data_IF_939353563473
#
_entry.id   IF_939353563473
#
_cell.length_a   1.000
_cell.length_b   1.000
_cell.length_c   1.000
_cell.angle_alpha   90.00
_cell.angle_beta   90.00
_cell.angle_gamma   90.00
#
_symmetry.space_group_name_H-M   'P 1'
#
loop_
_entity.id
_entity.type
_entity.pdbx_description
1 polymer ?
#
# COMPACT_ATOMS: atom_id res chain seq x y z
N UNK A 1 13.17 -38.40 -0.08
CA UNK A 1 14.33 -38.18 -1.23
C UNK A 1 13.31 -37.10 -2.22
N UNK A 2 14.44 -36.33 -2.73
CA UNK A 2 13.46 -34.71 -3.60
C UNK A 2 13.98 -35.83 -5.11
N UNK A 3 13.19 -36.32 -6.15
CA UNK A 3 13.21 -36.06 -7.33
C UNK A 3 14.10 -34.85 -8.28
N UNK A 4 15.14 -34.99 -8.76
CA UNK A 4 15.43 -33.71 -9.74
C UNK A 4 15.64 -34.06 -11.30
N UNK A 5 15.77 -33.02 -11.95
CA UNK A 5 15.94 -33.24 -13.47
C UNK A 5 16.75 -32.63 -13.34
N UNK A 6 17.31 -32.66 -14.74
CA UNK A 6 18.85 -31.92 -15.27
C UNK A 6 18.55 -30.83 -16.23
N UNK A 7 18.84 -29.69 -15.90
CA UNK A 7 18.20 -28.82 -16.94
C UNK A 7 19.26 -27.52 -16.88
N UNK A 8 19.38 -27.02 -17.89
CA UNK A 8 20.75 -25.51 -17.79
C UNK A 8 21.62 -25.56 -16.98
N UNK A 9 22.50 -27.07 -17.54
CA UNK A 9 23.56 -27.74 -16.13
C UNK A 9 23.47 -27.89 -14.65
N UNK A 10 22.18 -27.32 -14.22
CA UNK A 10 21.84 -27.98 -12.87
C UNK A 10 21.11 -28.91 -12.19
N UNK A 11 20.47 -29.45 -11.56
CA UNK A 11 19.97 -30.29 -11.00
C UNK A 11 18.84 -29.85 -10.05
N UNK A 12 17.54 -29.96 -11.05
CA UNK A 12 16.32 -28.94 -10.32
C UNK A 12 15.39 -29.66 -9.77
N UNK A 13 15.36 -29.73 -8.66
CA UNK A 13 14.01 -30.48 -8.08
C UNK A 13 12.79 -30.57 -8.99
N UNK A 14 12.30 -31.89 -9.62
CA UNK A 14 11.20 -32.48 -10.16
C UNK A 14 9.62 -31.50 -10.14
N UNK A 15 9.54 -30.65 -9.00
CA UNK A 15 8.58 -30.32 -8.51
C UNK A 15 8.02 -28.98 -9.36
N UNK A 16 9.24 -28.19 -9.03
CA UNK A 16 9.62 -26.94 -9.50
C UNK A 16 9.83 -26.90 -11.28
N UNK A 17 11.13 -27.22 -11.41
CA UNK A 17 11.17 -27.82 -12.92
C UNK A 17 9.80 -28.01 -13.58
N UNK A 18 8.57 -29.01 -12.91
CA UNK A 18 7.01 -29.08 -13.60
C UNK A 18 6.43 -27.75 -13.89
N UNK A 19 6.07 -27.23 -12.68
CA UNK A 19 5.80 -25.58 -12.06
C UNK A 19 5.86 -24.67 -13.22
N UNK A 20 7.69 -24.74 -13.50
CA UNK A 20 8.24 -23.30 -14.59
C UNK A 20 7.67 -24.08 -15.87
N UNK A 21 7.52 -25.57 -15.86
CA UNK A 21 7.13 -25.60 -17.51
C UNK A 21 5.50 -25.41 -17.88
N UNK A 22 4.95 -25.86 -16.59
CA UNK A 22 3.37 -26.28 -16.90
C UNK A 22 2.68 -24.85 -17.16
N UNK A 23 2.95 -24.16 -16.06
CA UNK A 23 2.32 -23.22 -15.65
C UNK A 23 2.98 -21.83 -15.46
N UNK A 24 4.22 -21.54 -15.24
CA UNK A 24 4.40 -20.49 -15.28
C UNK A 24 5.21 -19.80 -16.58
N UNK A 25 5.61 -20.68 -17.56
CA UNK A 25 6.31 -20.40 -18.65
C UNK A 25 4.92 -20.25 -19.86
N UNK A 26 4.37 -20.70 -20.11
CA UNK A 26 3.41 -20.14 -20.95
C UNK A 26 2.19 -19.25 -20.79
N UNK A 27 2.27 -18.65 -21.81
CA UNK A 27 1.50 -17.46 -22.16
C UNK A 27 3.14 -16.19 -22.33
N UNK A 28 4.25 -16.49 -21.97
CA UNK A 28 5.25 -15.33 -21.66
C UNK A 28 5.82 -15.23 -23.02
N UNK A 29 5.80 -15.88 -24.00
CA UNK A 29 6.52 -16.08 -25.01
C UNK A 29 8.16 -16.41 -25.15
N UNK A 30 8.60 -17.22 -23.83
CA UNK A 30 9.67 -17.25 -23.55
C UNK A 30 9.81 -18.86 -23.34
N UNK A 31 10.57 -19.94 -24.12
CA UNK A 31 11.24 -20.94 -24.48
C UNK A 31 12.03 -21.63 -23.58
N UNK A 32 11.45 -22.91 -22.92
CA UNK A 32 11.85 -23.64 -21.44
C UNK A 32 13.43 -23.95 -21.90
N UNK A 33 13.60 -24.44 -23.18
CA UNK A 33 15.08 -24.36 -22.79
C UNK A 33 15.97 -23.53 -22.89
N UNK A 34 15.59 -22.31 -23.44
CA UNK A 34 16.46 -21.12 -23.44
C UNK A 34 16.09 -20.46 -22.15
N UNK A 35 15.04 -20.31 -21.67
CA UNK A 35 14.94 -20.35 -19.57
C UNK A 35 16.11 -20.73 -19.33
N UNK A 36 16.07 -22.12 -18.87
CA UNK A 36 16.56 -22.87 -17.87
C UNK A 36 18.39 -23.16 -18.21
N UNK A 37 18.60 -22.78 -19.80
CA UNK A 37 19.98 -22.58 -20.09
C UNK A 37 20.91 -20.75 -20.02
N UNK A 38 19.67 -20.26 -20.06
CA UNK A 38 20.00 -18.69 -19.21
C UNK A 38 20.05 -18.71 -17.75
N UNK A 39 19.23 -19.52 -17.04
CA UNK A 39 19.16 -19.51 -15.88
C UNK A 39 20.18 -20.28 -15.39
N UNK A 40 21.01 -20.98 -15.84
CA UNK A 40 22.14 -21.86 -15.50
C UNK A 40 23.19 -21.44 -15.70
N UNK A 41 23.17 -20.31 -16.81
CA UNK A 41 24.14 -19.72 -16.82
C UNK A 41 24.71 -18.52 -16.00
N UNK A 42 23.57 -17.67 -15.35
CA UNK A 42 23.53 -16.66 -14.57
C UNK A 42 23.72 -17.31 -13.00
N UNK A 43 23.46 -18.49 -12.50
CA UNK A 43 24.04 -19.39 -11.52
C UNK A 43 25.43 -19.44 -11.40
N UNK A 44 25.92 -19.96 -12.63
CA UNK A 44 27.07 -19.94 -12.50
C UNK A 44 28.05 -19.16 -12.60
N UNK A 45 27.56 -18.06 -13.10
CA UNK A 45 28.45 -16.72 -12.88
C UNK A 45 28.46 -15.67 -11.93
N UNK A 46 27.29 -15.64 -11.58
CA UNK A 46 27.12 -14.67 -10.04
C UNK A 46 26.87 -15.45 -8.72
N UNK A 47 26.81 -17.10 -8.91
CA UNK A 47 27.18 -17.67 -7.03
C UNK A 47 28.68 -17.76 -6.81
N UNK A 48 29.49 -17.60 -7.45
CA UNK A 48 30.75 -17.43 -6.61
C UNK A 48 30.70 -15.22 -6.00
N UNK A 49 30.17 -14.88 -6.94
CA UNK A 49 30.37 -13.28 -6.35
C UNK A 49 29.52 -13.19 -4.99
N UNK A 50 28.20 -14.01 -4.95
CA UNK A 50 27.31 -13.63 -4.29
C UNK A 50 27.93 -14.66 -2.69
N UNK A 51 28.77 -15.51 -2.89
CA UNK A 51 29.49 -16.18 -1.85
C UNK A 51 30.72 -15.10 -1.10
N UNK A 52 31.38 -14.75 -2.47
CA UNK A 52 32.32 -13.97 -1.62
C UNK A 52 31.51 -12.64 -1.06
N UNK A 53 30.62 -12.37 -1.45
CA UNK A 53 29.69 -11.25 -0.52
C UNK A 53 29.27 -11.51 1.11
N UNK A 54 29.39 -12.84 0.77
CA UNK A 54 28.82 -13.23 2.15
C UNK A 54 30.03 -13.81 3.11
N UNK A 55 31.09 -14.17 2.64
CA UNK A 55 32.49 -14.11 2.85
C UNK A 55 32.62 -12.92 3.89
N UNK A 56 32.60 -11.80 2.96
CA UNK A 56 32.95 -10.47 3.46
C UNK A 56 31.94 -10.01 4.29
N UNK A 57 30.89 -10.45 4.50
CA UNK A 57 30.20 -9.70 5.75
C UNK A 57 30.25 -10.18 6.90
N UNK A 58 30.98 -12.28 6.69
CA UNK A 58 31.65 -13.02 8.15
C UNK A 58 32.73 -12.27 8.48
N UNK A 59 33.82 -11.67 8.00
CA UNK A 59 34.93 -11.25 7.32
C UNK A 59 34.84 -9.47 8.84
N UNK A 60 34.20 -8.86 8.27
CA UNK A 60 33.48 -7.79 9.03
C UNK A 60 33.16 -8.33 9.77
N UNK A 61 32.49 -8.92 10.32
CA UNK A 61 32.00 -9.04 11.84
C UNK A 61 32.66 -9.92 12.27
N UNK A 62 33.76 -10.44 12.03
CA UNK A 62 34.77 -11.28 12.73
C UNK A 62 35.33 -9.89 13.52
N UNK A 63 35.74 -9.07 12.60
CA UNK A 63 36.90 -7.95 12.95
C UNK A 63 36.21 -7.27 14.01
N UNK A 64 35.10 -6.77 13.61
CA UNK A 64 34.63 -6.36 14.76
C UNK A 64 33.61 -6.80 16.33
N UNK A 65 33.71 -8.07 16.28
CA UNK A 65 34.01 -8.92 17.30
C UNK A 65 35.46 -8.83 18.66
N UNK A 66 36.54 -9.14 17.25
CA UNK A 66 37.45 -8.80 17.93
C UNK A 66 38.19 -7.34 18.48
N UNK A 67 37.41 -5.82 17.59
CA UNK A 67 37.52 -5.12 18.22
C UNK A 67 37.14 -4.83 19.67
N UNK A 68 35.69 -5.24 19.48
CA UNK A 68 34.72 -5.27 20.77
C UNK A 68 35.41 -6.11 21.92
N UNK A 69 36.05 -7.39 21.76
CA UNK A 69 36.75 -7.57 22.77
C UNK A 69 37.94 -7.58 23.59
N UNK A 70 38.54 -6.65 22.22
CA UNK A 70 40.40 -5.96 22.91
C UNK A 70 40.07 -4.60 23.97
N UNK A 71 38.66 -3.99 23.58
CA UNK A 71 38.59 -3.10 24.09
C UNK A 71 36.82 -3.02 25.46
N UNK A 72 36.86 -4.25 25.55
CA UNK A 72 36.35 -4.75 26.56
C UNK A 72 36.50 -4.19 28.04
N UNK A 73 35.32 -3.42 28.48
CA UNK A 73 34.90 -2.98 29.85
C UNK A 73 35.80 -1.39 29.48
N UNK A 74 35.98 -0.92 28.35
CA UNK A 74 36.68 0.43 28.50
C UNK A 74 35.21 1.20 27.98
N UNK A 75 35.42 2.41 28.18
CA UNK A 75 34.45 3.91 27.35
C UNK A 75 34.45 3.18 26.36
N UNK A 76 33.59 3.60 24.91
CA UNK A 76 33.54 3.57 23.56
C UNK A 76 33.75 4.79 23.16
N UNK A 77 35.20 4.91 22.75
CA UNK A 77 36.15 6.24 21.50
C UNK A 77 35.49 6.11 20.65
N UNK A 78 34.77 6.96 20.23
CA UNK A 78 33.72 6.62 18.78
C UNK A 78 34.60 7.58 17.64
N UNK A 79 35.82 8.23 17.95
CA UNK A 79 37.01 8.26 16.88
C UNK A 79 37.32 7.01 16.26
N UNK A 80 38.02 6.39 17.64
CA UNK A 80 38.57 5.23 17.29
C UNK A 80 37.80 4.12 16.93
N UNK A 81 36.73 4.30 17.32
CA UNK A 81 35.86 3.11 16.77
C UNK A 81 35.38 3.68 14.90
N UNK A 82 35.15 4.71 14.70
CA UNK A 82 34.86 5.46 13.75
C UNK A 82 35.86 5.08 12.61
N UNK A 83 36.97 5.03 13.12
CA UNK A 83 38.49 5.22 12.22
C UNK A 83 39.08 3.50 11.97
N UNK A 84 38.64 2.71 12.49
CA UNK A 84 38.21 1.22 12.76
C UNK A 84 37.43 1.18 12.04
N UNK A 85 36.20 1.00 11.82
CA UNK A 85 35.25 1.22 10.83
C UNK A 85 35.31 1.37 9.62
N UNK A 86 36.12 2.64 9.27
CA UNK A 86 36.73 3.41 7.77
C UNK A 86 37.49 2.49 7.21
N UNK A 87 38.84 1.35 8.24
CA UNK A 87 40.03 0.67 7.76
C UNK A 87 39.63 -0.47 7.38
N UNK A 88 38.42 -1.11 8.48
CA UNK A 88 37.92 -2.59 7.94
C UNK A 88 37.19 -2.28 6.48
N UNK A 89 36.75 -0.52 6.03
CA UNK A 89 36.03 -0.62 4.37
C UNK A 89 34.36 -0.82 4.94
N UNK A 90 33.88 -0.90 6.10
CA UNK A 90 32.60 -0.82 6.68
C UNK A 90 31.82 0.40 6.12
N UNK A 91 32.72 1.38 6.79
CA UNK A 91 32.51 3.10 6.23
C UNK A 91 33.04 3.12 5.44
N UNK A 92 32.29 3.51 3.86
CA UNK A 92 33.24 3.93 2.92
C UNK A 92 32.94 5.55 2.59
N UNK A 93 33.79 5.91 1.87
CA UNK A 93 33.74 7.42 1.47
C UNK A 93 32.38 7.44 0.85
N UNK A 94 31.71 9.21 1.14
CA UNK A 94 30.35 9.25 0.53
C UNK A 94 31.09 9.46 -0.67
N UNK A 95 29.96 9.03 -1.49
CA UNK A 95 30.21 9.27 -2.89
C UNK A 95 29.49 10.57 -3.55
N UNK A 96 29.84 11.28 -4.87
CA UNK A 96 29.77 12.49 -5.41
C UNK A 96 28.23 13.10 -5.22
N UNK A 97 27.39 13.96 -4.80
CA UNK A 97 26.21 14.32 -5.24
C UNK A 97 25.38 13.71 -6.68
N UNK A 98 24.32 12.85 -6.98
CA UNK A 98 23.78 12.70 -8.41
C UNK A 98 22.42 12.68 -8.11
N UNK A 99 21.43 12.56 -8.78
CA UNK A 99 20.35 12.87 -9.13
C UNK A 99 20.08 10.96 -10.05
N UNK A 100 18.81 9.81 -9.37
CA UNK A 100 18.60 8.95 -9.51
C UNK A 100 17.95 9.09 -11.14
N UNK A 101 18.06 7.66 -12.21
CA UNK A 101 18.06 8.35 -13.24
C UNK A 101 16.40 7.54 -13.65
N UNK A 102 15.77 6.75 -13.00
CA UNK A 102 14.68 5.47 -12.88
C UNK A 102 14.00 6.37 -13.69
N UNK A 103 13.34 5.68 -14.51
CA UNK A 103 12.45 6.14 -15.55
C UNK A 103 11.06 4.57 -15.74
N UNK A 104 9.64 4.64 -16.12
CA UNK A 104 8.95 4.14 -16.26
C UNK A 104 8.71 3.44 -15.47
N UNK A 105 8.23 4.63 -14.05
CA UNK A 105 7.63 3.91 -12.78
C UNK A 105 6.37 4.45 -12.66
N UNK A 106 4.99 2.99 -12.55
CA UNK A 106 3.78 3.34 -11.99
C UNK A 106 3.72 4.56 -11.28
N UNK A 107 2.41 5.56 -10.92
CA UNK A 107 2.21 6.46 -10.48
C UNK A 107 2.00 5.96 -8.89
N UNK A 108 1.52 4.91 -8.74
CA UNK A 108 1.74 4.69 -7.35
C UNK A 108 2.50 4.53 -6.21
N UNK A 109 3.98 4.82 -7.86
CA UNK A 109 5.35 4.67 -6.63
C UNK A 109 5.94 5.63 -6.71
N UNK A 110 5.59 6.11 -8.16
CA UNK A 110 6.84 7.58 -8.31
C UNK A 110 6.13 8.69 -8.24
N UNK A 111 4.56 8.65 -7.65
CA UNK A 111 3.63 10.19 -7.40
C UNK A 111 2.72 10.14 -6.30
N UNK A 112 2.39 8.64 -6.20
CA UNK A 112 1.55 8.65 -4.75
C UNK A 112 1.55 8.21 -3.19
N UNK A 113 1.79 9.44 -2.64
CA UNK A 113 1.96 9.00 -0.97
C UNK A 113 1.02 8.25 -0.38
N UNK A 114 0.87 7.21 -0.09
CA UNK A 114 0.01 6.27 0.64
C UNK A 114 0.47 5.25 1.43
N UNK A 115 -0.27 4.64 1.90
CA UNK A 115 0.27 2.75 2.69
C UNK A 115 0.32 2.20 2.09
N UNK A 116 2.03 0.99 2.29
CA UNK A 116 1.98 0.09 1.67
C UNK A 116 1.96 -1.37 2.31
N UNK A 117 1.14 -2.13 1.84
CA UNK A 117 0.64 -3.86 2.67
C UNK A 117 1.73 -4.61 2.65
N UNK A 118 2.04 -5.32 3.63
CA UNK A 118 2.94 -6.45 3.20
C UNK A 118 2.15 -7.73 4.17
N UNK A 119 2.20 -9.13 2.95
CA UNK A 119 1.59 -10.24 3.28
C UNK A 119 2.09 -10.93 2.90
N UNK A 120 2.35 -12.44 3.76
CA UNK A 120 2.46 -13.66 2.98
C UNK A 120 2.27 -14.16 1.99
N UNK A 121 2.83 -14.40 0.81
CA UNK A 121 2.52 -14.57 -0.63
C UNK A 121 1.89 -16.35 -0.76
N UNK A 122 2.34 -16.73 0.55
CA UNK A 122 2.06 -17.98 0.44
C UNK A 122 0.80 -19.06 0.98
N UNK A 123 0.00 -17.76 1.50
CA UNK A 123 -1.64 -17.51 1.86
C UNK A 123 -1.76 -16.46 0.68
N UNK A 124 -3.05 -17.78 -0.02
CA UNK A 124 -3.60 -17.07 -1.10
C UNK A 124 -5.06 -16.32 -0.85
N UNK A 125 -5.59 -16.47 0.43
CA UNK A 125 -6.42 -15.54 0.89
C UNK A 125 -6.19 -14.19 1.51
N UNK A 126 -4.56 -14.44 2.07
CA UNK A 126 -4.34 -12.73 2.15
C UNK A 126 -3.59 -12.42 1.16
N UNK A 127 -3.19 -12.93 0.36
CA UNK A 127 -2.92 -12.32 -0.92
C UNK A 127 -4.09 -12.04 -1.59
N UNK A 128 -5.01 -12.17 -1.77
CA UNK A 128 -6.17 -11.90 -2.57
C UNK A 128 -6.89 -10.89 -1.87
N UNK A 129 -7.02 -10.33 -0.49
CA UNK A 129 -7.14 -9.78 0.63
C UNK A 129 -6.34 -8.58 0.01
N UNK A 130 -5.34 -8.63 0.39
CA UNK A 130 -4.34 -7.54 0.32
C UNK A 130 -3.99 -6.65 -0.98
N UNK A 131 -4.30 -7.95 -2.77
CA UNK A 131 -4.10 -6.83 -3.74
C UNK A 131 -5.90 -6.32 -4.17
N UNK A 132 -6.83 -6.30 -2.88
CA UNK A 132 -8.27 -5.99 -3.08
C UNK A 132 -7.90 -4.61 -2.02
N UNK A 133 -7.01 -4.95 -1.43
CA UNK A 133 -6.98 -3.47 0.00
C UNK A 133 -7.05 -2.45 -0.98
N UNK A 134 -6.49 -2.22 -1.91
CA UNK A 134 -6.23 -0.77 -3.06
C UNK A 134 -7.82 -0.02 -2.49
N UNK A 135 -8.95 -0.55 -2.05
CA UNK A 135 -10.21 0.48 -1.89
C UNK A 135 -10.78 -0.38 -0.38
N UNK A 136 -10.78 0.40 0.32
CA UNK A 136 -11.79 -0.14 1.49
C UNK A 136 -12.64 0.26 2.19
N UNK A 137 -13.74 -0.15 2.94
CA UNK A 137 -14.71 0.89 3.52
C UNK A 137 -14.34 1.43 4.72
N UNK A 138 -14.48 2.98 4.95
CA UNK A 138 -13.95 3.69 6.11
C UNK A 138 -14.85 2.91 7.06
N UNK A 139 -16.26 3.22 6.55
CA UNK A 139 -17.24 3.03 7.51
C UNK A 139 -16.85 1.48 8.19
N UNK A 140 -16.49 0.55 7.99
CA UNK A 140 -16.31 -0.90 8.29
C UNK A 140 -14.93 -1.25 9.17
N UNK A 141 -14.06 -0.01 8.76
CA UNK A 141 -12.83 0.62 9.49
C UNK A 141 -13.22 0.84 10.84
N UNK A 142 -13.78 2.30 10.78
CA UNK A 142 -13.88 2.77 12.04
C UNK A 142 -14.94 2.12 12.78
N UNK A 143 -15.85 1.45 12.37
CA UNK A 143 -17.02 0.93 12.84
C UNK A 143 -16.24 -0.88 13.73
N UNK A 144 -15.38 -2.05 13.19
CA UNK A 144 -14.70 -3.00 13.18
C UNK A 144 -13.70 -2.93 14.33
N UNK A 145 -13.02 -1.74 14.42
CA UNK A 145 -11.83 -1.31 14.72
C UNK A 145 -12.22 -0.40 16.47
N UNK A 146 -10.76 -0.13 17.34
CA UNK A 146 -11.08 0.42 18.31
C UNK A 146 -11.29 1.95 18.38
N UNK A 147 -11.22 2.23 17.08
CA UNK A 147 -10.81 3.93 16.52
C UNK A 147 -12.05 4.87 17.31
N UNK A 148 -13.28 4.26 16.93
CA UNK A 148 -14.10 5.05 17.86
C UNK A 148 -14.41 3.63 19.15
N UNK A 149 -14.21 4.56 20.52
CA UNK A 149 -14.28 3.88 21.88
C UNK A 149 -15.92 2.71 21.87
N UNK A 150 -15.99 2.07 22.37
CA UNK A 150 -16.89 1.01 22.85
C UNK A 150 -17.73 1.29 23.86
N UNK A 151 -17.45 2.76 24.91
CA UNK A 151 -18.25 3.00 26.08
C UNK A 151 -19.76 3.89 25.56
N UNK A 152 -20.42 4.31 26.68
CA UNK A 152 -21.57 4.72 26.58
C UNK A 152 -22.48 4.42 26.03
N UNK A 153 -22.43 2.59 25.32
CA UNK A 153 -23.67 2.65 24.86
C UNK A 153 -23.28 2.39 22.97
N UNK A 154 -22.01 2.38 22.80
CA UNK A 154 -21.41 2.38 21.38
C UNK A 154 -20.57 1.31 21.42
N UNK A 155 -20.91 0.28 22.37
CA UNK A 155 -20.32 -1.31 22.02
C UNK A 155 -20.70 -1.81 20.47
N UNK A 156 -19.57 -2.98 20.32
CA UNK A 156 -20.18 -3.50 19.38
C UNK A 156 -20.77 -5.20 19.77
N UNK A 157 -21.67 -5.69 18.93
CA UNK A 157 -22.29 -6.73 19.00
C UNK A 157 -22.53 -7.34 18.34
N UNK A 158 -23.25 -8.92 18.19
CA UNK A 158 -23.61 -9.46 16.92
C UNK A 158 -24.55 -9.13 16.24
N UNK A 159 -25.50 -8.24 16.33
CA UNK A 159 -26.28 -7.57 15.72
C UNK A 159 -25.48 -6.12 15.38
N UNK A 160 -26.32 -4.86 14.36
CA UNK A 160 -25.94 -3.63 14.36
C UNK A 160 -26.47 -2.59 15.24
N UNK A 161 -25.59 -1.97 15.94
CA UNK A 161 -25.64 -1.38 16.94
C UNK A 161 -25.75 0.09 15.82
N UNK A 162 -27.25 0.96 15.95
CA UNK A 162 -27.64 2.09 15.09
C UNK A 162 -26.45 3.57 15.65
N UNK A 163 -26.23 3.02 17.16
CA UNK A 163 -25.52 4.21 17.70
C UNK A 163 -24.06 4.27 17.33
N UNK A 164 -23.62 3.10 17.27
CA UNK A 164 -22.46 3.31 16.82
C UNK A 164 -22.01 3.66 15.51
N UNK A 165 -23.12 3.01 14.80
CA UNK A 165 -23.67 3.27 13.40
C UNK A 165 -23.26 4.93 13.05
N UNK A 166 -24.24 5.44 13.79
CA UNK A 166 -24.08 7.11 13.90
C UNK A 166 -22.76 7.72 14.16
N UNK A 167 -22.19 7.17 15.32
CA UNK A 167 -20.79 7.67 15.74
C UNK A 167 -19.82 7.66 14.20
N UNK A 168 -20.16 6.16 13.76
CA UNK A 168 -19.63 6.45 12.30
C UNK A 168 -19.57 7.61 11.40
N UNK A 169 -20.48 7.31 11.35
CA UNK A 169 -21.46 8.73 10.16
C UNK A 169 -20.40 10.09 10.45
N UNK A 170 -20.60 10.14 11.90
CA UNK A 170 -20.33 12.02 12.52
C UNK A 170 -18.39 11.74 12.41
N UNK A 171 -17.87 10.58 12.70
CA UNK A 171 -16.70 10.68 12.31
C UNK A 171 -15.82 10.31 10.74
N UNK A 172 -16.81 9.85 9.42
CA UNK A 172 -16.80 10.16 8.41
C UNK A 172 -17.16 11.62 7.79
N UNK A 173 -17.54 11.94 8.48
CA UNK A 173 -18.30 13.39 7.97
C UNK A 173 -17.18 14.34 8.58
N UNK A 174 -16.54 14.17 9.48
CA UNK A 174 -15.45 14.97 9.97
C UNK A 174 -14.37 14.89 9.32
N UNK A 175 -13.78 13.72 8.76
CA UNK A 175 -13.25 13.05 7.98
C UNK A 175 -13.07 14.06 6.40
N UNK A 176 -14.16 14.07 6.04
CA UNK A 176 -14.51 14.87 4.45
C UNK A 176 -14.64 16.13 4.80
N UNK A 177 -15.05 16.59 5.35
CA UNK A 177 -14.67 18.27 6.25
C UNK A 177 -13.35 18.57 6.04
N UNK A 178 -12.70 17.76 6.87
CA UNK A 178 -10.86 17.88 6.83
C UNK A 178 -10.27 17.82 5.65
N UNK A 179 -10.74 16.77 4.48
CA UNK A 179 -9.96 16.03 3.04
C UNK A 179 -10.75 16.75 1.79
N UNK A 180 -12.02 17.42 2.03
CA UNK A 180 -12.61 18.26 1.36
C UNK A 180 -13.57 18.68 1.49
N UNK A 181 -13.56 19.66 1.99
CA UNK A 181 -14.03 20.51 2.79
C UNK A 181 -15.70 21.21 1.71
N UNK A 182 -16.51 21.42 2.31
CA UNK A 182 -17.88 22.30 1.75
C UNK A 182 -17.64 23.69 1.95
N UNK A 183 -17.64 25.33 0.97
CA UNK A 183 -17.41 26.73 0.65
C UNK A 183 -18.81 27.13 2.62
N UNK A 184 -19.52 26.44 2.43
CA UNK A 184 -19.90 26.49 4.04
C UNK A 184 -21.15 25.46 4.20
N UNK A 185 -21.06 25.17 5.78
CA UNK A 185 -21.22 24.24 6.27
C UNK A 185 -20.51 22.87 6.81
N UNK A 186 -21.15 21.46 6.93
CA UNK A 186 -20.30 20.27 7.03
C UNK A 186 -21.22 19.72 6.54
N UNK A 187 -20.24 18.17 6.26
CA UNK A 187 -21.00 17.15 5.08
C UNK A 187 -21.60 15.99 6.62
N UNK A 188 -21.48 16.83 7.69
CA UNK A 188 -22.68 15.89 8.58
C UNK A 188 -23.97 16.73 8.16
N UNK A 189 -23.94 18.02 7.45
CA UNK A 189 -25.45 18.53 7.97
C UNK A 189 -26.02 18.43 6.52
N UNK A 190 -25.64 17.79 5.22
CA UNK A 190 -26.13 17.34 4.12
C UNK A 190 -27.32 16.43 3.53
N UNK A 191 -28.22 17.04 3.53
CA UNK A 191 -28.96 16.41 3.20
C UNK A 191 -29.30 15.08 1.62
N UNK A 192 -28.14 16.07 0.68
CA UNK A 192 -28.50 15.76 -0.91
C UNK A 192 -27.14 15.94 -0.87
N UNK A 193 -26.37 15.16 -2.11
CA UNK A 193 -25.66 15.45 -2.93
C UNK A 193 -26.20 15.63 -4.22
N UNK A 194 -26.29 16.60 -5.28
CA UNK A 194 -26.71 16.53 -6.83
C UNK A 194 -25.61 17.13 -7.41
N UNK A 195 -25.92 17.03 -8.82
CA UNK A 195 -24.80 17.29 -10.27
C UNK A 195 -24.91 18.65 -10.57
N UNK A 196 -24.58 20.12 -10.81
CA UNK A 196 -24.65 20.63 -11.43
C UNK A 196 -24.42 20.98 -12.59
N UNK A 197 -24.78 20.92 -13.54
CA UNK A 197 -24.93 21.04 -15.20
C UNK A 197 -24.64 22.37 -15.52
N UNK A 198 -23.61 22.35 -16.13
CA UNK A 198 -23.81 23.78 -17.15
C UNK A 198 -22.64 23.71 -18.82
N UNK A 199 -23.24 23.80 -19.39
CA UNK A 199 -23.31 23.38 -20.45
C UNK A 199 -22.39 21.97 -20.69
N UNK A 200 -21.24 21.75 -21.26
CA UNK A 200 -20.58 20.91 -21.08
C UNK A 200 -19.85 20.46 -19.69
N UNK A 201 -20.03 21.32 -19.08
CA UNK A 201 -19.26 20.84 -17.30
C UNK A 201 -20.58 20.27 -16.29
N UNK A 202 -19.91 19.28 -15.89
CA UNK A 202 -20.86 18.98 -14.58
C UNK A 202 -19.79 18.93 -13.28
N UNK A 203 -20.59 19.94 -11.90
CA UNK A 203 -20.17 20.16 -10.69
C UNK A 203 -20.97 19.16 -10.25
N UNK A 204 -20.46 19.20 -8.65
CA UNK A 204 -21.07 18.61 -7.39
C UNK A 204 -21.72 20.11 -6.71
N UNK A 205 -22.92 19.44 -6.27
CA UNK A 205 -23.32 21.00 -5.34
C UNK A 205 -23.59 20.00 -3.71
N UNK A 206 -23.67 20.33 -3.08
CA UNK A 206 -24.93 19.81 -1.70
C UNK A 206 -25.52 20.38 -0.84
N UNK A 207 -26.85 20.07 -0.79
CA UNK A 207 -27.98 20.70 -0.25
C UNK A 207 -27.67 20.24 1.90
N UNK A 208 -27.81 21.40 2.22
CA UNK A 208 -27.46 21.27 3.78
C UNK A 208 -28.89 21.47 4.58
N UNK A 209 -29.20 21.40 5.75
CA UNK A 209 -30.28 21.58 6.80
C UNK A 209 -30.88 23.14 6.12
N UNK A 210 -32.03 23.01 6.17
CA UNK A 210 -32.47 24.59 5.29
C UNK A 210 -32.63 24.73 4.23
N UNK A 211 -32.78 23.67 3.15
CA UNK A 211 -32.43 23.86 2.02
C UNK A 211 -31.39 24.52 1.04
N UNK A 212 -30.48 24.80 1.68
CA UNK A 212 -29.11 25.94 1.56
C UNK A 212 -28.39 25.09 0.98
N UNK A 213 -28.20 25.92 -0.76
CA UNK A 213 -27.23 25.17 -1.62
C UNK A 213 -26.01 25.25 -1.13
N UNK A 214 -24.61 24.81 -1.35
CA UNK A 214 -23.31 24.66 -1.45
C UNK A 214 -22.51 24.29 -2.45
N UNK A 215 -20.89 23.58 -2.14
CA UNK A 215 -20.23 22.98 -2.93
C UNK A 215 -19.14 23.08 -2.59
N UNK A 216 -18.12 22.40 -3.27
CA UNK A 216 -16.49 21.73 -2.31
C UNK A 216 -15.99 23.43 -2.45
N UNK A 217 -15.13 23.79 -1.52
CA UNK A 217 -14.20 24.83 -1.86
C UNK A 217 -13.23 24.49 -2.81
N UNK A 218 -12.86 23.57 -2.74
CA UNK A 218 -11.69 23.27 -4.79
C UNK A 218 -12.84 22.16 -5.26
N UNK A 219 -13.32 23.04 -6.35
CA UNK A 219 -14.26 21.94 -7.18
C UNK A 219 -13.93 21.21 -7.71
N UNK A 220 -11.92 21.66 -8.00
CA UNK A 220 -11.26 20.16 -8.63
C UNK A 220 -11.40 19.07 -7.89
N UNK A 221 -11.68 18.90 -6.46
CA UNK A 221 -11.15 18.13 -5.98
C UNK A 221 -12.55 16.77 -6.23
N UNK A 222 -13.63 17.04 -7.20
CA UNK A 222 -15.21 15.94 -7.51
C UNK A 222 -14.16 15.85 -8.72
N UNK A 223 -14.03 14.35 -8.98
CA UNK A 223 -13.09 14.04 -10.50
C UNK A 223 -13.90 12.65 -10.97
N UNK A 224 -15.46 12.70 -10.75
CA UNK A 224 -16.19 11.76 -11.10
C UNK A 224 -17.52 11.46 -10.32
N UNK A 225 -18.68 10.45 -10.91
CA UNK A 225 -19.35 10.07 -10.12
C UNK A 225 -20.41 9.05 -10.98
N UNK A 226 -21.00 8.45 -10.57
CA UNK A 226 -21.79 7.57 -11.22
C UNK A 226 -23.87 7.98 -10.91
N UNK A 227 -24.09 7.74 -11.94
CA UNK A 227 -26.08 7.70 -12.16
C UNK A 227 -26.57 6.47 -12.56
N UNK A 228 -27.22 6.09 -11.68
CA UNK A 228 -28.56 4.93 -12.60
C UNK A 228 -30.05 5.92 -12.44
N UNK A 229 -30.74 4.88 -12.80
CA UNK A 229 -32.52 5.24 -12.95
C UNK A 229 -32.70 6.07 -11.22
N UNK A 230 -32.39 5.67 -10.64
CA UNK A 230 -32.60 6.55 -8.88
C UNK A 230 -31.66 7.68 -8.54
N UNK A 231 -30.90 7.95 -9.55
CA UNK A 231 -30.54 9.15 -9.34
C UNK A 231 -28.74 9.03 -8.88
N UNK A 232 -28.08 10.21 -8.71
CA UNK A 232 -26.68 10.17 -8.40
C UNK A 232 -26.29 9.18 -7.16
N UNK A 233 -25.84 7.64 -7.35
CA UNK A 233 -25.21 6.81 -6.53
C UNK A 233 -24.14 6.94 -5.99
N UNK A 234 -23.25 7.26 -6.78
CA UNK A 234 -21.88 7.58 -6.33
C UNK A 234 -21.48 8.55 -6.65
N UNK A 235 -20.15 9.44 -5.96
CA UNK A 235 -19.39 10.60 -6.04
C UNK A 235 -18.16 10.34 -5.79
N UNK A 236 -16.92 10.52 -6.50
CA UNK A 236 -15.73 10.73 -6.52
C UNK A 236 -15.01 11.45 -6.59
N UNK A 237 -14.16 11.56 -5.23
CA UNK A 237 -13.71 12.47 -4.75
C UNK A 237 -12.01 12.34 -5.23
N UNK A 238 -11.51 13.56 -5.01
CA UNK A 238 -9.71 13.04 -4.55
C UNK A 238 -9.10 14.50 -3.62
N UNK A 239 -7.97 14.02 -3.04
CA UNK A 239 -7.38 15.06 -1.95
C UNK A 239 -6.33 14.48 -1.93
N UNK A 240 -4.74 15.08 -2.24
CA UNK A 240 -3.48 14.66 -1.78
C UNK A 240 -3.15 13.54 -2.58
N UNK A 241 -3.96 13.28 -4.14
CA UNK A 241 -3.29 11.87 -4.99
C UNK A 241 -4.33 10.65 -4.76
N UNK A 242 -5.23 10.80 -3.68
CA UNK A 242 -6.25 9.52 -3.19
C UNK A 242 -7.25 10.20 -3.51
N UNK A 243 -8.07 9.36 -3.91
CA UNK A 243 -9.35 9.00 -4.01
C UNK A 243 -10.11 8.93 -2.93
N UNK A 244 -11.52 9.15 -2.97
CA UNK A 244 -12.45 9.14 -1.45
C UNK A 244 -13.77 9.13 -2.57
N UNK A 245 -14.42 8.06 -2.37
CA UNK A 245 -15.65 7.66 -3.26
C UNK A 245 -16.80 7.59 -2.11
N UNK A 246 -17.97 8.26 -2.02
CA UNK A 246 -19.39 8.46 -1.50
C UNK A 246 -19.95 7.56 -2.28
N UNK A 247 -20.72 6.43 -1.37
CA UNK A 247 -21.58 5.36 -2.09
C UNK A 247 -23.19 6.25 -1.01
N UNK A 248 -23.80 6.45 -2.28
CA UNK A 248 -25.12 7.14 -2.26
C UNK A 248 -26.13 6.17 -2.69
N UNK A 249 -26.36 5.66 -1.24
CA UNK A 249 -27.91 4.22 -1.22
C UNK A 249 -28.95 4.37 0.10
N UNK A 250 -30.00 5.42 -0.57
CA UNK A 250 -31.03 5.81 0.69
C UNK A 250 -31.60 4.34 1.24
N UNK A 251 -31.93 3.29 0.87
CA UNK A 251 -32.23 2.20 0.99
C UNK A 251 -31.36 1.66 1.77
N UNK A 252 -30.41 1.06 1.42
CA UNK A 252 -29.77 0.51 2.57
C UNK A 252 -29.29 0.79 4.27
N UNK A 253 -29.20 0.02 4.78
CA UNK A 253 -29.52 0.07 6.59
C UNK A 253 -29.10 1.07 7.13
N UNK A 254 -28.04 1.63 6.48
CA UNK A 254 -27.02 2.43 6.95
C UNK A 254 -27.39 3.98 6.56
N UNK A 255 -27.77 3.91 4.84
CA UNK A 255 -28.32 5.52 4.02
C UNK A 255 -29.68 5.78 4.92
N UNK A 256 -30.76 4.77 5.84
CA UNK A 256 -31.62 4.61 6.45
C UNK A 256 -31.10 5.96 7.86
N UNK A 257 -30.03 5.70 8.42
CA UNK A 257 -29.98 6.46 9.43
C UNK A 257 -29.67 7.83 9.58
#
# INVERSE_FOLDING_TARGET
MTERVSAGGLQVAKLLHDFVQEQALPGTGVEAASFWDGFGRIVSELMPINRALLQKRDEIQARMDEWCTAHRGQPLDMGAYKAFLTDIGYLVPEGETFAIGTGNVDAEIGQVAGPQLVVPVNNARYALNAANARWGSLYDAFYGTDVIAEDGGLEKGLTFNARRGAAVIARAAEFLDSAVPLTDGSHADVSQYQLVRFNDHVGLSATLSGDTKTGLVDPAQFVGYREDESGLTHVLLRNNGLHIELVIDPEHPVGKL
#
